data_IF_592634585086
#
_entry.id   IF_592634585086
#
_cell.length_a   1.000
_cell.length_b   1.000
_cell.length_c   1.000
_cell.angle_alpha   90.00
_cell.angle_beta   90.00
_cell.angle_gamma   90.00
#
_symmetry.space_group_name_H-M   'P 1'
#
loop_
_entity.id
_entity.type
_entity.pdbx_description
1 polymer ?
#
# COMPACT_ATOMS: atom_id res chain seq x y z
N UNK A 1 -11.47 -4.88 26.47
CA UNK A 1 -11.90 -3.96 25.01
C UNK A 1 -12.20 -4.99 24.42
N UNK A 2 -13.36 -5.06 23.67
CA UNK A 2 -13.97 -5.90 23.08
C UNK A 2 -13.02 -5.31 21.30
N UNK A 3 -12.07 -6.21 20.90
CA UNK A 3 -11.92 -5.36 19.22
C UNK A 3 -13.37 -5.71 18.77
N UNK A 4 -13.84 -4.76 18.24
CA UNK A 4 -14.87 -4.58 17.27
C UNK A 4 -15.39 -6.06 16.27
N UNK A 5 -16.30 -6.58 16.20
CA UNK A 5 -16.11 -7.94 16.10
C UNK A 5 -16.83 -7.81 14.17
N UNK A 6 -16.00 -7.21 13.70
CA UNK A 6 -16.16 -6.83 12.17
C UNK A 6 -15.57 -8.27 11.31
N UNK A 7 -16.53 -8.47 10.75
CA UNK A 7 -16.54 -9.63 9.98
C UNK A 7 -15.58 -9.92 8.65
N UNK A 8 -14.60 -9.23 9.03
CA UNK A 8 -13.69 -9.22 7.40
C UNK A 8 -13.52 -10.18 7.17
N UNK A 9 -13.22 -10.62 5.79
CA UNK A 9 -13.18 -11.61 5.07
C UNK A 9 -12.01 -11.78 4.00
N UNK A 10 -11.35 -12.59 3.83
CA UNK A 10 -10.08 -12.66 2.88
C UNK A 10 -9.04 -11.62 2.90
N UNK A 11 -8.87 -11.06 2.12
CA UNK A 11 -7.79 -9.94 2.09
C UNK A 11 -8.30 -8.78 2.52
N UNK A 12 -9.22 -8.36 3.54
CA UNK A 12 -9.50 -7.58 4.19
C UNK A 12 -9.13 -7.67 5.49
N UNK A 13 -8.89 -9.01 5.92
CA UNK A 13 -8.46 -8.92 7.43
C UNK A 13 -6.93 -8.85 7.61
N UNK A 14 -6.24 -9.16 6.33
CA UNK A 14 -5.01 -8.66 6.53
C UNK A 14 -4.74 -6.79 6.71
N UNK A 15 -5.80 -6.17 6.47
CA UNK A 15 -5.73 -4.68 6.56
C UNK A 15 -5.05 -3.70 7.68
N UNK A 16 -5.03 -5.28 8.87
CA UNK A 16 -4.46 -4.28 10.59
C UNK A 16 -2.83 -4.75 10.53
N UNK A 17 -2.82 -5.44 9.67
CA UNK A 17 -0.77 -6.26 9.54
C UNK A 17 0.02 -4.91 9.60
N UNK A 18 -0.56 -3.92 8.60
CA UNK A 18 0.35 -2.99 7.95
C UNK A 18 -0.24 -1.47 8.61
N UNK A 19 -1.45 -1.35 9.50
CA UNK A 19 -1.49 -0.48 10.61
C UNK A 19 -0.57 -0.95 12.31
N UNK A 20 -0.61 -2.09 12.34
CA UNK A 20 0.25 -2.43 13.39
C UNK A 20 1.74 -2.41 13.52
N UNK A 21 1.90 -3.22 11.91
CA UNK A 21 3.57 -2.87 11.75
C UNK A 21 3.69 -1.09 11.74
N UNK A 22 3.16 -0.55 11.21
CA UNK A 22 3.36 1.13 11.58
C UNK A 22 3.64 1.26 12.71
N UNK A 23 2.28 1.24 13.39
CA UNK A 23 2.51 1.74 15.10
C UNK A 23 3.61 1.16 15.59
N UNK A 24 4.06 -0.38 15.54
CA UNK A 24 4.84 -0.89 16.89
C UNK A 24 6.52 0.08 15.97
N UNK A 25 6.63 0.17 14.60
CA UNK A 25 7.34 0.88 14.24
C UNK A 25 7.89 2.53 14.57
N UNK A 26 6.50 2.99 14.63
CA UNK A 26 6.58 4.42 15.29
C UNK A 26 6.96 4.42 16.73
N UNK A 27 7.03 3.92 17.26
CA UNK A 27 7.15 4.26 18.95
C UNK A 27 8.29 3.48 19.09
N UNK A 28 9.63 3.18 18.19
CA UNK A 28 10.72 3.21 18.35
C UNK A 28 12.01 4.24 18.35
N UNK A 29 12.84 4.32 19.10
CA UNK A 29 14.15 5.39 19.17
C UNK A 29 14.61 5.46 17.86
N UNK A 30 14.81 4.12 17.45
CA UNK A 30 15.74 4.12 16.14
C UNK A 30 14.61 4.05 14.83
N UNK A 31 13.29 4.59 14.70
CA UNK A 31 12.28 4.50 13.82
C UNK A 31 12.30 5.00 12.25
N UNK A 32 11.91 4.48 11.49
CA UNK A 32 12.10 4.70 10.10
C UNK A 32 10.85 5.65 9.33
N UNK A 33 9.64 5.36 10.38
CA UNK A 33 8.44 6.09 9.75
C UNK A 33 8.08 6.44 10.95
N UNK A 34 7.47 7.43 11.01
CA UNK A 34 6.55 8.24 12.24
C UNK A 34 5.16 7.89 12.02
N UNK A 35 4.72 7.99 12.64
CA UNK A 35 3.34 7.36 12.35
C UNK A 35 2.10 7.62 13.54
N UNK A 36 2.32 8.80 14.17
CA UNK A 36 1.03 9.26 15.51
C UNK A 36 0.03 8.54 15.38
N UNK A 37 -0.74 8.63 14.25
CA UNK A 37 -1.70 8.73 13.96
C UNK A 37 -2.37 7.18 14.11
N UNK A 38 -0.95 6.24 13.27
CA UNK A 38 -1.12 4.75 13.14
C UNK A 38 -1.40 4.04 14.64
N UNK A 39 0.00 5.12 15.39
CA UNK A 39 -0.02 4.52 16.96
C UNK A 39 -1.49 4.26 17.73
N UNK A 40 -2.29 5.86 17.58
CA UNK A 40 -3.86 5.91 18.53
C UNK A 40 -4.69 4.96 17.78
N UNK A 41 -4.90 4.53 16.47
CA UNK A 41 -5.81 3.61 15.91
C UNK A 41 -5.53 2.48 16.12
N UNK A 42 -4.25 2.21 16.03
CA UNK A 42 -3.64 0.77 16.66
C UNK A 42 -4.43 0.50 18.20
N UNK A 43 -3.85 1.28 19.25
CA UNK A 43 -3.83 1.30 20.50
C UNK A 43 -5.74 1.54 20.88
N UNK A 44 -6.62 2.41 19.93
CA UNK A 44 -7.52 2.41 20.41
C UNK A 44 -8.39 0.79 19.70
N UNK A 45 -7.94 0.03 18.65
CA UNK A 45 -8.22 -1.28 18.38
C UNK A 45 -8.05 -2.18 19.13
N UNK A 46 -7.31 -1.62 20.47
CA UNK A 46 -7.26 -2.36 21.72
C UNK A 46 -5.35 -2.95 21.66
N UNK A 47 -4.38 -2.49 20.82
CA UNK A 47 -3.04 -2.79 20.97
C UNK A 47 -2.58 -3.83 20.71
N UNK A 48 -3.49 -5.11 20.06
CA UNK A 48 -3.59 -6.06 20.33
C UNK A 48 -2.21 -6.66 19.45
N UNK A 49 -1.20 -7.60 19.62
CA UNK A 49 -0.14 -8.32 18.90
C UNK A 49 -0.58 -9.25 18.15
N UNK A 50 -1.45 -9.69 18.10
CA UNK A 50 -2.63 -10.92 17.49
C UNK A 50 -2.23 -10.75 15.53
N UNK A 51 -2.23 -9.00 15.58
CA UNK A 51 -2.10 -8.79 14.48
C UNK A 51 -1.11 -9.02 13.20
N UNK A 52 0.23 -8.87 14.41
CA UNK A 52 1.35 -9.27 13.73
C UNK A 52 2.15 -10.83 14.12
N UNK A 53 1.27 -11.42 15.22
CA UNK A 53 1.29 -12.58 15.28
C UNK A 53 2.06 -13.45 14.32
N UNK A 54 3.34 -14.01 14.64
CA UNK A 54 3.72 -15.20 13.76
C UNK A 54 5.17 -13.94 12.72
N UNK A 55 5.33 -12.74 12.70
CA UNK A 55 5.77 -11.68 11.94
C UNK A 55 7.49 -11.50 13.34
N UNK A 56 8.17 -11.73 11.96
CA UNK A 56 9.42 -11.17 13.00
C UNK A 56 9.84 -9.47 12.98
N UNK A 57 10.54 -9.45 13.87
CA UNK A 57 10.95 -8.30 13.63
C UNK A 57 11.71 -7.20 12.16
N UNK A 58 11.66 -7.91 11.66
CA UNK A 58 12.41 -7.71 10.42
C UNK A 58 11.05 -7.45 9.58
N UNK A 59 10.10 -8.62 9.16
CA UNK A 59 8.92 -8.41 8.56
C UNK A 59 7.99 -6.91 9.14
N UNK A 60 8.34 -6.79 10.44
CA UNK A 60 7.57 -5.42 10.58
C UNK A 60 8.28 -4.09 9.92
N UNK A 61 9.73 -4.27 10.04
CA UNK A 61 10.33 -3.52 9.53
C UNK A 61 10.60 -3.17 8.60
N UNK A 62 10.31 -4.05 7.33
CA UNK A 62 10.04 -3.96 5.73
C UNK A 62 8.72 -3.83 5.64
N UNK A 63 7.90 -4.05 5.80
CA UNK A 63 6.36 -3.62 5.75
C UNK A 63 6.45 -1.85 6.30
N UNK A 64 7.06 -1.64 7.14
CA UNK A 64 7.57 -0.12 7.12
C UNK A 64 8.17 0.65 6.18
N UNK A 65 9.35 0.21 5.65
CA UNK A 65 10.40 0.76 5.05
C UNK A 65 9.31 0.84 3.50
N UNK A 66 8.66 -0.21 3.09
CA UNK A 66 7.15 -0.11 2.09
C UNK A 66 6.53 1.39 2.20
N UNK A 67 5.76 1.34 3.24
CA UNK A 67 5.14 2.24 3.41
C UNK A 67 5.40 4.10 3.43
N UNK A 68 7.43 3.99 4.07
CA UNK A 68 7.99 4.77 3.85
C UNK A 68 8.65 5.28 2.33
N UNK A 69 8.64 4.23 1.55
CA UNK A 69 8.72 4.25 -0.27
C UNK A 69 7.65 4.94 -0.80
N UNK A 70 6.48 4.67 -0.37
CA UNK A 70 5.11 5.00 -0.58
C UNK A 70 4.85 6.63 -0.57
N UNK A 71 5.08 6.95 0.80
CA UNK A 71 4.54 8.31 1.33
C UNK A 71 6.29 9.00 0.15
N UNK A 72 7.54 8.50 0.04
CA UNK A 72 8.72 9.33 -0.88
C UNK A 72 7.63 9.70 -2.31
N UNK A 73 7.08 8.97 -2.42
CA UNK A 73 6.53 9.01 -4.00
C UNK A 73 5.47 9.58 -4.10
N UNK A 74 4.43 9.54 -3.18
CA UNK A 74 3.31 10.47 -3.14
C UNK A 74 3.98 11.71 -2.86
N UNK A 75 4.85 12.37 -1.43
CA UNK A 75 5.17 13.30 -1.54
C UNK A 75 5.90 14.06 -3.05
N UNK A 76 6.57 13.19 -3.44
CA UNK A 76 7.53 13.98 -4.76
C UNK A 76 6.05 14.11 -5.91
N UNK A 77 5.71 13.52 -6.19
CA UNK A 77 3.89 14.05 -6.98
C UNK A 77 3.50 15.29 -6.31
N UNK A 78 2.95 15.03 -4.99
CA UNK A 78 2.68 16.08 -4.49
C UNK A 78 3.63 17.45 -4.48
N UNK A 79 4.72 17.54 -4.29
CA UNK A 79 5.65 18.60 -4.34
C UNK A 79 5.50 19.20 -5.79
N UNK A 80 5.26 18.21 -7.39
CA UNK A 80 5.37 18.83 -8.19
C UNK A 80 3.89 19.41 -8.81
N UNK A 81 2.84 19.00 -8.06
CA UNK A 81 1.69 19.04 -8.14
C UNK A 81 0.53 19.66 -6.63
N UNK A 82 0.96 20.85 -6.35
CA UNK A 82 0.15 21.13 -5.33
C UNK A 82 -1.43 21.20 -5.32
N UNK A 83 -1.76 20.30 -4.45
CA UNK A 83 -3.44 20.33 -4.24
C UNK A 83 -3.39 19.30 -5.13
N UNK A 84 -3.05 18.50 -5.24
CA UNK A 84 -3.14 16.90 -6.09
C UNK A 84 -3.90 16.17 -5.35
N UNK A 85 -4.41 15.31 -6.20
CA UNK A 85 -5.06 13.92 -5.46
C UNK A 85 -4.61 12.98 -5.53
N UNK A 86 -3.97 11.98 -3.89
CA UNK A 86 -3.90 11.06 -3.86
C UNK A 86 -5.15 9.72 -3.98
N UNK A 87 -4.94 9.06 -5.07
CA UNK A 87 -6.27 8.02 -4.84
C UNK A 87 -5.95 6.70 -4.32
N UNK A 88 -6.02 6.50 -3.40
CA UNK A 88 -5.62 4.97 -2.58
C UNK A 88 -6.32 3.51 -2.83
N UNK A 89 -5.97 2.92 -3.62
CA UNK A 89 -6.66 1.48 -3.98
C UNK A 89 -6.46 0.85 -2.81
N UNK A 90 -7.75 -0.15 -2.08
CA UNK A 90 -7.58 -1.02 -0.71
C UNK A 90 -6.79 -0.01 0.41
N UNK A 91 -7.86 1.19 0.46
CA UNK A 91 -6.89 2.10 1.48
C UNK A 91 -6.90 1.78 2.79
N UNK A 92 -7.73 0.80 3.31
CA UNK A 92 -7.53 0.01 4.83
C UNK A 92 -7.50 0.84 5.65
N UNK A 93 -6.84 0.71 6.78
CA UNK A 93 -6.88 1.71 7.99
C UNK A 93 -5.52 2.87 7.74
N UNK A 94 -5.11 2.31 6.07
CA UNK A 94 -3.61 3.76 5.73
C UNK A 94 -3.86 5.13 6.33
N UNK A 95 -3.00 5.56 7.49
CA UNK A 95 -2.85 6.88 7.47
C UNK A 95 -2.17 7.74 7.08
N UNK A 96 -2.13 7.68 5.84
CA UNK A 96 -0.89 8.78 4.53
C UNK A 96 -1.60 9.65 4.69
N UNK A 97 -3.18 10.26 4.53
CA UNK A 97 -3.30 11.63 4.88
C UNK A 97 -3.08 12.27 5.65
N UNK A 98 -2.84 11.37 6.97
CA UNK A 98 -2.50 12.51 7.88
C UNK A 98 -0.94 12.49 8.14
N UNK A 99 -0.17 11.23 7.48
CA UNK A 99 1.42 12.18 7.48
C UNK A 99 1.86 12.99 6.74
N UNK A 100 1.02 13.14 5.33
CA UNK A 100 1.34 13.97 4.27
C UNK A 100 0.99 15.24 3.76
N UNK A 101 -0.24 15.18 4.40
CA UNK A 101 -1.33 16.41 4.47
C UNK A 101 -0.03 18.18 5.32
N UNK A 102 -0.45 18.75 3.54
CA UNK A 102 0.36 19.67 3.73
C UNK A 102 -0.88 21.21 3.53
N UNK A 103 -1.64 21.10 3.97
CA UNK A 103 -2.95 21.54 3.83
C UNK A 103 -3.52 22.00 2.53
N UNK A 104 -3.09 21.32 1.74
CA UNK A 104 -3.64 21.40 0.03
C UNK A 104 -3.72 20.11 -0.41
N UNK A 105 -3.25 19.00 0.40
CA UNK A 105 -3.55 17.70 -0.69
C UNK A 105 -5.08 17.49 -0.66
N UNK A 106 -5.54 16.32 -1.77
CA UNK A 106 -6.73 15.91 -1.48
C UNK A 106 -6.40 14.51 -1.35
N UNK A 107 -7.24 13.73 -0.89
CA UNK A 107 -7.40 12.23 -0.73
C UNK A 107 -8.33 11.74 -1.04
N UNK A 108 -8.73 10.65 -1.41
CA UNK A 108 -9.73 9.84 -2.24
C UNK A 108 -9.62 8.55 -1.89
N UNK A 109 -9.95 7.22 -0.47
CA UNK A 109 -9.38 5.90 -0.13
C UNK A 109 -11.03 5.38 -1.14
N UNK A 110 -10.45 4.09 -1.55
CA UNK A 110 -11.43 3.15 -2.59
C UNK A 110 -11.24 2.11 -1.61
N UNK A 111 -12.14 1.11 -0.78
CA UNK A 111 -12.27 0.13 -0.31
C UNK A 111 -13.75 -0.64 -0.14
N UNK A 112 -13.75 -1.86 -0.12
CA UNK A 112 -15.04 -2.58 0.35
C UNK A 112 -15.88 -2.09 1.59
N UNK A 113 -16.97 -2.22 1.51
CA UNK A 113 -18.11 -1.37 1.93
C UNK A 113 -17.82 -1.59 3.60
N UNK A 114 -17.34 -2.69 3.68
CA UNK A 114 -17.44 -3.19 5.67
C UNK A 114 -15.84 -2.43 6.08
N UNK A 115 -14.37 -2.61 5.02
CA UNK A 115 -13.28 -1.52 5.35
C UNK A 115 -13.98 -0.46 5.37
N UNK A 116 -14.80 0.39 4.96
CA UNK A 116 -14.75 1.84 4.80
C UNK A 116 -15.33 1.66 5.99
N UNK A 117 -16.62 1.27 6.45
CA UNK A 117 -17.29 1.02 7.41
C UNK A 117 -16.50 1.24 8.86
N UNK A 118 -15.42 0.51 9.28
CA UNK A 118 -14.73 0.18 10.27
C UNK A 118 -13.74 1.38 10.21
N UNK A 119 -13.45 1.94 8.80
CA UNK A 119 -12.43 3.01 8.94
C UNK A 119 -12.71 4.26 9.24
N UNK A 120 -14.09 4.40 8.80
CA UNK A 120 -14.86 5.92 9.19
C UNK A 120 -14.91 5.78 10.75
N UNK A 121 -14.97 4.71 11.68
CA UNK A 121 -14.87 4.71 12.86
C UNK A 121 -13.76 5.54 13.90
N UNK A 122 -12.48 4.85 13.05
CA UNK A 122 -10.91 5.91 13.55
C UNK A 122 -10.56 6.61 12.73
N UNK A 123 -11.22 6.75 11.37
CA UNK A 123 -10.37 7.63 10.53
C UNK A 123 -11.33 8.14 9.38
N UNK A 124 -12.31 9.21 10.47
CA UNK A 124 -13.42 9.84 9.53
C UNK A 124 -13.11 10.62 8.40
N UNK A 125 -14.07 10.42 6.90
CA UNK A 125 -14.20 11.10 6.19
C UNK A 125 -14.06 13.03 6.67
N UNK A 126 -13.01 13.39 5.91
CA UNK A 126 -13.16 15.30 5.78
C UNK A 126 -13.38 15.65 4.39
N UNK A 127 -13.05 17.46 4.34
CA UNK A 127 -13.16 18.28 3.65
C UNK A 127 -12.51 17.52 2.41
N UNK A 128 -11.27 17.36 2.72
CA UNK A 128 -10.34 17.15 1.62
C UNK A 128 -9.85 15.54 1.48
N UNK A 129 -10.63 14.78 2.52
CA UNK A 129 -10.17 13.48 2.78
C UNK A 129 -11.49 12.48 2.65
N UNK A 130 -12.14 11.97 1.69
CA UNK A 130 -12.87 11.21 1.20
C UNK A 130 -12.76 9.68 0.90
N UNK A 131 -13.64 9.12 1.02
CA UNK A 131 -13.93 7.17 0.95
C UNK A 131 -14.60 7.19 0.22
N UNK A 132 -14.97 5.87 -0.57
CA UNK A 132 -15.60 5.64 -1.40
C UNK A 132 -15.98 4.08 -1.52
N UNK A 133 -16.92 3.79 -0.77
CA UNK A 133 -17.29 2.09 -0.57
C UNK A 133 -17.82 1.32 -1.51
N UNK A 134 -16.41 0.54 -1.96
CA UNK A 134 -16.79 0.03 -3.09
C UNK A 134 -15.48 -1.16 -3.78
N UNK A 135 -15.56 -1.74 -4.22
CA UNK A 135 -14.80 -2.68 -4.93
C UNK A 135 -13.81 -1.67 -5.76
N UNK A 136 -12.66 -1.83 -5.85
CA UNK A 136 -12.11 -0.87 -6.83
C UNK A 136 -12.05 -1.63 -8.22
N UNK A 137 -12.23 -2.60 -8.26
CA UNK A 137 -12.87 -3.55 -9.72
C UNK A 137 -13.95 -2.47 -10.40
N UNK A 138 -14.92 -2.35 -9.22
CA UNK A 138 -16.06 -1.37 -10.02
C UNK A 138 -15.51 0.00 -10.18
N UNK A 139 -15.57 0.35 -11.55
CA UNK A 139 -14.49 1.11 -11.61
C UNK A 139 -15.11 3.06 -11.74
N UNK A 140 -16.70 2.70 -11.26
CA UNK A 140 -17.39 4.10 -11.22
C UNK A 140 -16.78 5.09 -10.41
N UNK A 141 -15.84 4.41 -9.07
CA UNK A 141 -14.79 5.66 -8.67
C UNK A 141 -13.88 6.51 -9.52
N UNK A 142 -13.72 6.43 -10.79
CA UNK A 142 -12.79 7.02 -11.58
C UNK A 142 -14.21 8.34 -12.08
N UNK A 143 -15.34 7.68 -11.68
CA UNK A 143 -16.14 9.53 -12.27
C UNK A 143 -16.01 10.42 -10.93
N UNK A 144 -15.67 10.02 -9.81
CA UNK A 144 -15.73 10.51 -8.62
C UNK A 144 -14.37 11.58 -8.38
N UNK A 145 -13.01 10.52 -9.12
CA UNK A 145 -11.81 10.90 -8.97
C UNK A 145 -11.55 12.13 -10.33
N UNK A 146 -12.27 11.58 -11.33
CA UNK A 146 -12.42 12.71 -12.42
C UNK A 146 -12.87 14.07 -12.28
N UNK A 147 -13.92 13.76 -11.06
CA UNK A 147 -14.90 15.48 -11.01
C UNK A 147 -13.99 16.39 -9.93
N UNK A 148 -13.06 16.07 -9.52
CA UNK A 148 -12.10 16.73 -8.51
C UNK A 148 -11.06 17.18 -9.10
N UNK A 149 -11.08 17.30 -10.37
CA UNK A 149 -10.33 18.02 -11.73
C UNK A 149 -8.93 18.47 -11.05
N UNK A 150 -8.39 17.56 -10.89
CA UNK A 150 -7.12 17.68 -9.92
C UNK A 150 -5.45 16.45 -11.02
N UNK A 151 -5.06 16.97 -10.47
CA UNK A 151 -3.77 15.98 -10.69
C UNK A 151 -3.83 14.75 -10.01
N UNK A 152 -3.53 13.34 -10.73
CA UNK A 152 -4.01 12.43 -9.64
C UNK A 152 -2.51 11.42 -9.62
N UNK A 153 -2.19 10.97 -8.86
CA UNK A 153 -1.39 9.66 -8.11
C UNK A 153 -2.29 8.59 -7.61
N UNK A 154 -2.05 7.34 -8.08
CA UNK A 154 -2.74 6.50 -7.76
C UNK A 154 -1.80 5.10 -7.10
N UNK A 155 -2.26 5.09 -5.48
CA UNK A 155 -1.07 4.27 -5.12
C UNK A 155 -2.06 2.89 -4.48
N UNK A 156 -1.63 1.18 -4.47
CA UNK A 156 -1.86 0.75 -4.48
C UNK A 156 -0.89 -0.56 -3.77
N UNK A 157 -1.06 0.26 -2.09
CA UNK A 157 -0.11 -1.17 -1.09
C UNK A 157 -0.23 -1.76 -1.12
N UNK A 158 0.28 -3.14 -0.95
CA UNK A 158 -0.04 -4.48 -0.80
C UNK A 158 -1.41 -5.18 -1.08
N UNK A 159 -2.06 -4.78 -2.06
CA UNK A 159 -3.28 -4.65 -2.51
C UNK A 159 -2.94 -5.73 -3.96
N UNK A 160 -2.41 -5.11 -4.97
CA UNK A 160 -1.94 -5.89 -6.01
C UNK A 160 -1.93 -7.45 -6.08
N UNK A 161 -1.02 -8.01 -5.47
CA UNK A 161 -0.20 -9.60 -5.44
C UNK A 161 -1.70 -10.12 -5.07
N UNK A 162 -2.34 -9.48 -4.26
CA UNK A 162 -3.57 -10.43 -3.75
C UNK A 162 -4.85 -10.95 -5.07
N UNK A 163 -4.39 -10.38 -6.53
CA UNK A 163 -5.27 -10.37 -7.58
C UNK A 163 -4.63 -11.10 -8.49
N UNK A 164 -5.35 -11.48 -9.32
CA UNK A 164 -4.64 -12.36 -10.34
C UNK A 164 -4.35 -10.87 -11.84
N UNK A 165 -3.94 -11.62 -12.73
CA UNK A 165 -3.40 -10.55 -13.74
C UNK A 165 -4.58 -10.22 -14.57
N UNK A 166 -5.55 -10.80 -15.02
CA UNK A 166 -6.91 -10.81 -15.63
C UNK A 166 -7.94 -9.94 -14.67
N UNK A 167 -7.57 -9.45 -13.71
CA UNK A 167 -8.25 -8.67 -12.89
C UNK A 167 -7.79 -7.22 -12.46
N UNK A 168 -6.50 -6.95 -12.47
CA UNK A 168 -5.33 -5.68 -12.44
C UNK A 168 -5.35 -4.97 -13.64
N UNK A 169 -4.69 -5.92 -14.66
CA UNK A 169 -4.87 -5.50 -15.72
C UNK A 169 -5.84 -4.82 -16.81
N UNK A 170 -6.91 -5.11 -17.04
CA UNK A 170 -8.27 -4.25 -17.59
C UNK A 170 -8.32 -2.53 -16.77
N UNK A 171 -8.71 -3.03 -15.49
CA UNK A 171 -8.28 -1.89 -14.10
C UNK A 171 -7.43 -0.81 -14.71
N UNK A 172 -6.06 -1.37 -14.40
CA UNK A 172 -5.42 -0.23 -15.00
C UNK A 172 -4.92 0.27 -16.10
N UNK A 173 -6.18 -0.51 -17.15
CA UNK A 173 -5.77 0.03 -18.15
C UNK A 173 -7.28 1.16 -18.75
N UNK A 174 -8.41 0.78 -17.62
CA UNK A 174 -9.33 1.73 -17.89
C UNK A 174 -8.21 2.76 -17.40
N UNK A 175 -8.17 2.97 -16.13
CA UNK A 175 -7.23 4.58 -14.85
C UNK A 175 -6.77 5.08 -16.86
N UNK A 176 -5.67 4.19 -17.03
CA UNK A 176 -4.88 5.03 -18.23
C UNK A 176 -5.62 5.62 -18.87
N UNK A 177 -6.69 4.71 -19.52
CA UNK A 177 -7.25 5.41 -20.50
C UNK A 177 -8.22 6.46 -20.24
N UNK A 178 -8.54 7.00 -19.30
CA UNK A 178 -8.96 8.08 -17.81
C UNK A 178 -8.56 8.88 -17.68
N UNK A 179 -7.36 8.80 -16.87
CA UNK A 179 -5.95 9.75 -16.71
C UNK A 179 -5.00 9.70 -16.90
N UNK A 180 -4.82 10.08 -18.45
CA UNK A 180 -3.21 9.67 -19.46
C UNK A 180 -2.00 10.76 -19.05
N UNK A 181 -2.05 11.14 -18.23
CA UNK A 181 -1.54 12.00 -17.54
C UNK A 181 -0.48 11.52 -15.75
N UNK A 182 -1.54 10.47 -15.23
CA UNK A 182 -1.76 10.32 -13.76
C UNK A 182 -0.57 9.27 -13.77
N UNK A 183 0.24 9.24 -12.71
CA UNK A 183 0.84 8.33 -11.82
C UNK A 183 0.49 7.50 -11.28
N UNK A 184 1.12 5.63 -11.44
CA UNK A 184 0.48 4.90 -10.83
C UNK A 184 1.86 4.32 -9.42
N UNK A 185 1.45 4.07 -8.43
CA UNK A 185 2.70 3.51 -7.51
C UNK A 185 1.97 2.01 -6.69
N UNK A 186 2.62 0.74 -6.79
CA UNK A 186 2.05 -0.29 -6.64
C UNK A 186 3.69 -1.01 -6.14
N UNK A 187 3.50 -1.96 -5.10
CA UNK A 187 4.49 -2.86 -4.50
C UNK A 187 3.82 -4.34 -5.55
N UNK A 188 5.31 -5.30 -5.54
CA UNK A 188 5.07 -6.56 -6.39
C UNK A 188 6.10 -7.19 -6.14
N UNK A 189 5.98 -8.28 -5.61
CA UNK A 189 7.37 -9.14 -5.60
C UNK A 189 7.65 -10.10 -6.63
N UNK A 190 8.87 -10.99 -6.94
CA UNK A 190 9.50 -11.34 -7.90
C UNK A 190 8.64 -13.37 -7.53
N UNK A 191 8.39 -13.88 -9.10
CA UNK A 191 7.81 -15.40 -9.03
C UNK A 191 8.23 -16.07 -7.32
N UNK A 192 9.72 -15.81 -6.97
CA UNK A 192 10.23 -16.83 -6.32
C UNK A 192 10.14 -16.78 -4.95
N UNK A 193 9.66 -15.21 -4.39
CA UNK A 193 9.11 -14.83 -3.12
C UNK A 193 7.78 -15.05 -3.08
N UNK A 194 7.28 -14.48 -4.02
CA UNK A 194 5.39 -14.86 -3.96
C UNK A 194 5.23 -16.42 -3.84
N UNK A 195 6.10 -17.21 -4.16
CA UNK A 195 5.98 -18.79 -3.97
C UNK A 195 6.31 -19.40 -2.63
N UNK A 196 7.30 -18.84 -2.14
CA UNK A 196 8.13 -18.91 -0.71
C UNK A 196 6.72 -18.42 0.08
N UNK A 197 6.79 -16.98 -0.37
CA UNK A 197 5.46 -16.70 1.05
C UNK A 197 4.06 -17.23 0.93
N UNK A 198 3.90 -17.94 -0.08
CA UNK A 198 2.46 -18.46 -0.32
C UNK A 198 2.67 -19.91 0.75
N UNK A 199 4.02 -20.60 0.83
CA UNK A 199 3.81 -21.38 1.86
C UNK A 199 4.14 -21.17 2.82
N UNK A 200 4.93 -20.28 3.63
CA UNK A 200 5.76 -19.77 4.83
C UNK A 200 5.13 -18.88 5.60
N UNK A 201 4.18 -17.37 5.04
CA UNK A 201 3.73 -16.36 5.39
C UNK A 201 2.43 -17.01 6.59
N UNK A 202 2.18 -16.77 7.85
CA UNK A 202 1.34 -17.34 9.01
C UNK A 202 0.53 -16.37 8.74
N UNK A 203 0.91 -15.09 8.06
CA UNK A 203 -0.66 -13.98 7.55
C UNK A 203 -1.35 -14.29 6.58
N UNK A 204 -0.51 -14.88 5.88
CA UNK A 204 -1.49 -15.54 4.64
C UNK A 204 -2.57 -16.64 4.80
N UNK A 205 -1.56 -17.44 5.64
CA UNK A 205 -2.22 -18.59 6.18
C UNK A 205 -3.49 -18.51 6.98
N UNK A 206 -3.67 -17.50 7.93
CA UNK A 206 -4.17 -16.49 8.99
C UNK A 206 -5.78 -16.42 8.17
N UNK A 207 -5.76 -15.48 6.91
CA UNK A 207 -6.42 -14.20 6.28
C UNK A 207 -7.43 -15.24 5.33
N UNK A 208 -6.45 -16.66 4.89
CA UNK A 208 -6.82 -17.90 4.01
C UNK A 208 -6.38 -17.20 2.38
N UNK A 209 -5.53 -16.39 2.44
CA UNK A 209 -5.08 -15.39 1.35
C UNK A 209 -4.02 -16.24 0.44
N UNK A 210 -3.76 -15.51 -0.69
CA UNK A 210 -2.56 -15.76 -1.32
C UNK A 210 -1.78 -15.01 -2.27
N UNK A 211 -0.67 -15.13 -2.45
CA UNK A 211 -0.61 -14.11 -3.76
C UNK A 211 -1.05 -15.16 -5.11
N UNK A 212 -1.18 -14.17 -5.85
CA UNK A 212 -1.53 -14.37 -7.12
C UNK A 212 -0.76 -13.95 -8.32
N UNK A 213 -0.64 -12.42 -8.32
CA UNK A 213 0.02 -11.57 -9.19
C UNK A 213 1.86 -11.39 -8.52
N UNK A 214 2.82 -11.62 -9.32
CA UNK A 214 4.08 -11.05 -9.34
C UNK A 214 4.49 -10.66 -10.57
N UNK A 215 5.20 -9.71 -10.67
CA UNK A 215 6.62 -8.94 -11.13
C UNK A 215 7.91 -9.75 -11.71
N UNK A 216 8.35 -10.04 -12.61
CA UNK A 216 9.14 -11.07 -12.97
C UNK A 216 9.96 -9.12 -13.45
N UNK A 217 9.79 -8.53 -15.00
CA UNK A 217 10.32 -7.82 -14.98
C UNK A 217 9.31 -6.24 -15.62
N UNK A 218 9.72 -5.32 -14.46
CA UNK A 218 8.57 -4.21 -14.42
C UNK A 218 8.31 -3.35 -15.94
N UNK A 219 9.27 -3.59 -16.61
CA UNK A 219 9.09 -3.06 -17.99
C UNK A 219 7.94 -4.07 -19.47
N UNK A 220 7.72 -5.18 -18.91
CA UNK A 220 6.41 -5.87 -19.06
C UNK A 220 5.42 -5.12 -19.15
N UNK A 221 5.21 -4.28 -18.34
CA UNK A 221 3.77 -3.59 -17.95
C UNK A 221 3.80 -2.25 -19.17
N UNK A 222 4.78 -1.88 -19.47
CA UNK A 222 4.78 -0.79 -20.77
C UNK A 222 4.01 -1.57 -21.60
N UNK A 223 3.59 -2.99 -22.13
CA UNK A 223 2.34 -2.94 -22.81
C UNK A 223 1.06 -3.43 -22.31
N UNK A 224 0.94 -2.22 -21.53
CA UNK A 224 -0.39 -2.26 -20.51
C UNK A 224 -0.46 -0.27 -20.68
N UNK A 225 -0.05 0.72 -21.65
CA UNK A 225 0.08 1.51 -21.77
C UNK A 225 1.12 2.81 -20.52
N UNK A 226 1.69 1.86 -19.78
CA UNK A 226 2.38 2.37 -18.85
C UNK A 226 3.69 2.93 -19.13
N UNK A 227 4.46 3.93 -18.57
CA UNK A 227 5.87 4.34 -18.58
C UNK A 227 6.56 4.40 -17.47
N UNK A 228 7.54 3.51 -17.19
CA UNK A 228 8.49 3.06 -15.54
C UNK A 228 8.64 4.68 -15.83
N UNK A 229 8.43 4.96 -14.17
CA UNK A 229 9.16 6.51 -14.19
C UNK A 229 10.58 6.36 -13.33
N UNK A 230 10.24 4.83 -12.07
CA UNK A 230 11.09 5.22 -11.06
C UNK A 230 10.67 3.39 -10.66
N UNK A 231 11.70 2.99 -9.85
CA UNK A 231 11.73 1.46 -9.00
C UNK A 231 12.59 1.55 -8.25
N UNK A 232 12.25 0.87 -7.10
CA UNK A 232 13.20 1.14 -6.01
C UNK A 232 12.83 -0.67 -4.80
N UNK A 233 14.18 -0.97 -4.60
CA UNK A 233 13.96 -2.48 -3.99
C UNK A 233 14.65 -2.01 -2.63
N UNK A 234 14.24 -2.90 -1.89
CA UNK A 234 14.27 -3.00 -0.32
C UNK A 234 15.61 -3.05 -0.35
N UNK A 235 16.49 -2.97 -1.06
CA UNK A 235 18.48 -3.26 -0.94
C UNK A 235 19.18 -1.99 -1.52
N UNK A 236 17.96 -1.21 -2.39
CA UNK A 236 18.86 0.33 -2.48
C UNK A 236 18.97 1.25 -1.93
N UNK A 237 18.61 0.89 -0.40
CA UNK A 237 18.84 1.84 0.41
C UNK A 237 19.34 1.15 1.55
N UNK A 238 20.80 2.00 1.95
CA UNK A 238 21.49 1.38 3.12
C UNK A 238 20.09 1.31 4.45
N UNK A 239 20.27 0.67 4.65
CA UNK A 239 19.87 0.69 6.52
C UNK A 239 20.44 -0.17 7.41
N UNK A 240 20.84 0.82 8.88
CA UNK A 240 21.47 -0.01 9.71
C UNK A 240 20.68 -1.97 9.81
N UNK A 241 19.72 -1.97 10.35
CA UNK A 241 18.62 -3.27 10.26
C UNK A 241 19.16 -4.36 9.46
N UNK A 242 19.47 -4.04 7.76
CA UNK A 242 19.46 -4.66 7.27
C UNK A 242 20.82 -5.51 6.76
N UNK A 243 21.78 -4.54 7.17
CA UNK A 243 23.38 -5.09 7.14
C UNK A 243 23.78 -6.20 7.24
N UNK A 244 23.09 -7.21 7.98
CA UNK A 244 23.80 -8.65 8.03
C UNK A 244 23.24 -9.49 6.62
N UNK A 245 22.00 -8.81 6.12
CA UNK A 245 21.64 -9.32 4.56
C UNK A 245 21.78 -7.91 3.50
N UNK A 246 22.98 -7.46 3.57
CA UNK A 246 23.22 -6.15 2.85
C UNK A 246 24.10 -6.59 1.44
N UNK A 247 24.90 -7.90 1.63
CA UNK A 247 25.40 -8.61 0.38
C UNK A 247 24.47 -9.41 -0.71
N UNK A 248 23.02 -9.46 0.03
CA UNK A 248 21.87 -10.04 -0.99
C UNK A 248 21.80 -9.65 -2.53
N UNK A 249 22.31 -7.68 -1.93
CA UNK A 249 22.19 -6.98 -2.73
C UNK A 249 22.99 -7.28 -4.32
N UNK A 250 24.18 -7.76 -3.58
CA UNK A 250 25.08 -8.40 -5.23
C UNK A 250 24.77 -9.39 -5.92
N UNK A 251 23.46 -10.18 -5.48
CA UNK A 251 22.76 -11.27 -6.21
C UNK A 251 21.62 -10.84 -7.06
N UNK A 252 21.89 -10.43 -8.17
CA UNK A 252 20.64 -9.94 -9.10
C UNK A 252 19.16 -10.43 -8.78
N UNK A 253 18.84 -11.68 -8.39
CA UNK A 253 17.69 -11.92 -8.37
C UNK A 253 17.26 -12.23 -7.29
N UNK A 254 17.97 -11.79 -5.73
CA UNK A 254 17.72 -11.46 -4.22
C UNK A 254 17.62 -10.11 -4.35
N UNK A 255 18.67 -8.96 -5.00
CA UNK A 255 18.45 -7.76 -5.26
C UNK A 255 17.07 -7.35 -5.88
N UNK A 256 16.67 -8.04 -6.71
CA UNK A 256 15.16 -7.64 -7.47
C UNK A 256 14.01 -8.45 -6.35
N UNK A 257 14.03 -8.79 -5.29
CA UNK A 257 13.36 -10.09 -5.01
C UNK A 257 11.73 -9.06 -4.45
N UNK A 258 11.54 -7.99 -4.17
CA UNK A 258 10.77 -7.39 -3.89
C UNK A 258 10.87 -5.29 -4.03
N UNK A 259 9.73 -5.33 -5.04
CA UNK A 259 9.83 -3.02 -5.23
C UNK A 259 8.64 -3.05 -5.33
N UNK A 260 9.02 -1.54 -4.93
CA UNK A 260 7.91 -0.41 -5.07
C UNK A 260 7.95 0.04 -6.90
N UNK A 261 7.26 0.10 -7.23
CA UNK A 261 6.94 0.51 -8.73
C UNK A 261 6.46 1.75 -9.18
N UNK A 262 6.72 2.70 -9.71
CA UNK A 262 6.32 4.07 -10.12
C UNK A 262 5.82 4.54 -11.85
N UNK A 263 5.10 4.59 -12.10
CA UNK A 263 4.53 4.57 -13.52
C UNK A 263 3.70 5.73 -13.61
N UNK A 264 3.91 6.32 -15.03
CA UNK A 264 2.94 7.24 -15.68
C UNK A 264 1.98 6.68 -16.67
N UNK A 265 0.48 6.99 -17.02
CA UNK A 265 0.11 6.83 -17.89
C UNK A 265 0.39 7.49 -19.11
#
# INVERSE_FOLDING_TARGET
MNVPNVNLKGVARTLLVPLACRAIESIRPDAIIRDPRAVEVYNALGGNSDFVMGMSGMDIFVTAMRARQFDRFARGFLDRNPGGLVVDLGCGLDTRFNRLDDGQMNWLGVDLPEVIELRRQYLPDGERCKTIPQSMFELSWLDDAAQMNKPIIFLAEGVFPYFSTAEVKPMVMAMAARFPKAELVFDAAAPFVSRHHNRTSSVLKRSGTRILWDVKNPQELETWGLRLLDQWYYFDTPEPRLRAFFWMRFIPFMAKATGVFHYRF
#
